data_IF_420135184869
#
_entry.id   IF_420135184869
#
_cell.length_a   1.000
_cell.length_b   1.000
_cell.length_c   1.000
_cell.angle_alpha   90.00
_cell.angle_beta   90.00
_cell.angle_gamma   90.00
#
_symmetry.space_group_name_H-M   'P 1'
#
loop_
_entity.id
_entity.type
_entity.pdbx_description
1 polymer ?
#
# COMPACT_ATOMS: atom_id res chain seq x y z
N UNK A 1 27.95 6.60 14.14
CA UNK A 1 27.14 5.56 13.85
C UNK A 1 25.90 5.17 14.50
N UNK A 2 24.86 5.57 13.98
CA UNK A 2 23.75 5.45 14.15
C UNK A 2 23.11 3.96 14.33
N UNK A 3 23.26 3.27 14.74
CA UNK A 3 22.61 2.00 15.40
C UNK A 3 20.62 2.14 14.82
N UNK A 4 20.08 1.58 14.34
CA UNK A 4 18.63 1.31 14.45
C UNK A 4 18.28 -0.18 14.75
N UNK A 5 17.55 -0.06 15.54
CA UNK A 5 16.48 -1.52 15.60
C UNK A 5 16.36 -2.27 14.19
N UNK A 6 14.87 -1.12 13.88
CA UNK A 6 14.36 -1.49 12.62
C UNK A 6 14.53 -0.31 11.48
N UNK A 7 14.72 -0.57 10.12
CA UNK A 7 14.42 0.02 9.21
C UNK A 7 13.45 -0.68 8.02
N UNK A 8 12.86 0.47 7.58
CA UNK A 8 11.47 0.24 6.47
C UNK A 8 12.00 -0.23 4.98
N UNK A 9 11.47 -0.44 3.91
CA UNK A 9 12.22 -0.49 2.78
C UNK A 9 10.98 -0.69 2.10
N UNK A 10 10.46 0.43 1.36
CA UNK A 10 8.97 0.66 0.94
C UNK A 10 9.26 0.28 -0.49
N UNK A 11 8.44 -0.96 -0.97
CA UNK A 11 8.47 -0.82 -2.47
C UNK A 11 7.31 -0.22 -3.43
N UNK A 12 7.93 0.75 -3.60
CA UNK A 12 6.42 1.83 -4.46
C UNK A 12 6.98 1.91 -6.05
N UNK A 13 7.21 1.03 -6.87
CA UNK A 13 7.64 1.07 -8.21
C UNK A 13 6.87 0.34 -9.13
N UNK A 14 5.77 -0.28 -8.87
CA UNK A 14 4.80 -0.71 -9.36
C UNK A 14 3.98 0.20 -10.80
N UNK A 15 4.14 -0.62 -12.16
CA UNK A 15 3.10 0.00 -12.81
C UNK A 15 1.94 0.40 -12.52
N UNK A 16 0.99 -0.35 -11.99
CA UNK A 16 -0.33 -0.69 -11.74
C UNK A 16 -1.23 -0.49 -12.96
N UNK A 17 -0.83 -1.37 -14.07
CA UNK A 17 -1.35 -1.38 -15.57
C UNK A 17 -2.76 -1.97 -15.20
N UNK A 18 -3.46 -2.66 -14.18
CA UNK A 18 -4.15 -3.05 -14.33
C UNK A 18 -5.91 -2.06 -13.65
N UNK A 19 -4.79 -1.14 -12.92
CA UNK A 19 -6.00 0.02 -12.80
C UNK A 19 -6.36 0.85 -14.08
N UNK A 20 -5.34 0.92 -14.84
CA UNK A 20 -6.43 1.78 -16.20
C UNK A 20 -5.97 3.12 -16.51
N UNK A 21 -7.20 4.03 -16.28
CA UNK A 21 -6.55 5.07 -16.80
C UNK A 21 -6.48 6.26 -15.13
N UNK A 22 -6.65 5.53 -14.08
CA UNK A 22 -5.92 5.84 -13.06
C UNK A 22 -4.31 5.67 -12.65
N UNK A 23 -4.05 4.78 -13.10
CA UNK A 23 -2.48 5.20 -13.57
C UNK A 23 -1.24 5.39 -14.76
N UNK A 24 -2.91 6.22 -15.95
CA UNK A 24 -1.98 6.68 -16.91
C UNK A 24 -1.20 7.08 -16.84
N UNK A 25 -1.15 8.44 -15.53
CA UNK A 25 0.01 9.56 -15.60
C UNK A 25 0.31 9.19 -14.37
N UNK A 26 0.57 8.32 -13.34
CA UNK A 26 0.97 8.35 -11.89
C UNK A 26 0.77 6.67 -11.50
N UNK A 27 2.61 6.90 -10.52
CA UNK A 27 2.52 5.31 -10.10
C UNK A 27 1.46 5.14 -9.03
N UNK A 28 1.31 3.37 -8.96
CA UNK A 28 -0.11 2.90 -8.35
C UNK A 28 0.12 3.81 -6.86
N UNK A 29 1.49 3.24 -6.60
CA UNK A 29 1.53 4.35 -4.75
C UNK A 29 0.76 5.83 -4.42
N UNK A 30 0.93 6.36 -5.70
CA UNK A 30 0.46 7.89 -5.94
C UNK A 30 -1.21 8.30 -6.21
N UNK A 31 -1.67 6.90 -6.16
CA UNK A 31 -2.90 7.25 -6.43
C UNK A 31 -4.07 7.73 -5.11
N UNK A 32 -5.36 8.67 -5.67
CA UNK A 32 -6.28 9.18 -4.55
C UNK A 32 -6.71 8.17 -3.96
N UNK A 33 -7.02 8.00 -2.61
CA UNK A 33 -7.92 6.92 -2.02
C UNK A 33 -8.62 7.38 -0.53
N UNK A 34 -9.88 7.62 -0.48
CA UNK A 34 -10.46 8.05 0.95
C UNK A 34 -10.92 9.41 0.81
N UNK A 35 -11.01 10.04 -0.34
CA UNK A 35 -10.82 11.63 -0.54
C UNK A 35 -9.62 12.26 -1.00
N UNK A 36 -9.00 12.02 0.12
CA UNK A 36 -7.97 13.22 0.67
C UNK A 36 -6.27 12.02 0.67
N UNK A 37 -6.60 11.26 0.53
CA UNK A 37 -4.98 10.24 0.74
C UNK A 37 -4.51 10.01 -0.50
N UNK A 38 -3.12 9.33 -0.12
CA UNK A 38 -2.93 8.42 -1.56
C UNK A 38 -2.74 7.10 -1.23
N UNK A 39 -2.47 6.09 -2.00
CA UNK A 39 -2.40 4.77 -1.08
C UNK A 39 -1.01 4.38 -0.45
N UNK A 40 -0.17 5.49 -0.58
CA UNK A 40 1.20 5.50 -0.30
C UNK A 40 1.18 5.93 1.21
N UNK A 41 -0.01 6.53 1.70
CA UNK A 41 0.33 7.70 2.96
C UNK A 41 -0.11 6.29 4.28
N UNK A 42 -0.98 4.78 3.34
CA UNK A 42 -1.17 4.02 4.73
C UNK A 42 0.12 3.66 5.12
N UNK A 43 0.62 2.97 4.21
CA UNK A 43 2.47 2.40 5.03
C UNK A 43 3.20 2.78 5.48
N UNK A 44 3.14 4.47 5.14
CA UNK A 44 4.13 5.63 5.95
C UNK A 44 3.37 5.61 7.45
N UNK A 45 2.40 5.87 7.51
CA UNK A 45 1.58 6.20 8.62
C UNK A 45 1.49 5.21 9.45
N UNK A 46 1.51 3.39 8.81
CA UNK A 46 1.75 2.76 9.97
C UNK A 46 3.59 2.81 10.03
N UNK A 47 4.10 2.91 9.52
CA UNK A 47 5.70 3.00 10.12
C UNK A 47 6.00 4.16 11.22
N UNK A 48 5.33 4.72 11.15
CA UNK A 48 5.43 6.05 12.17
C UNK A 48 4.62 6.03 13.46
N UNK A 49 3.28 5.41 13.67
CA UNK A 49 2.79 4.69 14.18
C UNK A 49 2.99 3.07 15.19
N UNK A 50 4.16 2.69 14.16
CA UNK A 50 4.98 1.60 14.35
C UNK A 50 6.35 1.97 15.19
N UNK A 51 6.57 3.35 15.49
CA UNK A 51 8.13 4.03 15.79
C UNK A 51 9.21 3.79 14.79
N UNK A 52 8.64 3.18 13.71
CA UNK A 52 9.90 3.00 12.68
C UNK A 52 9.84 4.53 11.93
N UNK A 53 11.27 4.89 12.12
CA UNK A 53 11.63 6.53 12.01
C UNK A 53 12.80 6.78 10.73
N UNK A 54 13.07 5.33 10.25
CA UNK A 54 13.78 5.07 9.17
C UNK A 54 13.10 4.62 8.23
N UNK A 55 12.49 5.18 6.58
CA UNK A 55 11.98 4.44 5.59
C UNK A 55 12.88 5.03 4.37
N UNK A 56 13.20 3.90 3.49
CA UNK A 56 13.59 3.75 2.01
C UNK A 56 12.75 3.61 1.26
N UNK A 57 12.35 4.52 0.48
CA UNK A 57 10.95 4.27 -0.64
C UNK A 57 11.45 4.00 -2.08
N UNK A 58 11.25 2.75 -2.32
CA UNK A 58 11.81 2.60 -3.90
C UNK A 58 11.37 3.05 -4.54
N UNK A 59 11.51 3.69 -5.78
CA UNK A 59 10.43 4.32 -6.70
C UNK A 59 11.08 4.33 -8.41
N UNK A 60 10.22 3.97 -8.91
CA UNK A 60 11.00 3.99 -10.29
C UNK A 60 9.82 3.89 -11.60
N UNK A 61 8.70 3.79 -12.14
CA UNK A 61 7.32 4.27 -12.82
C UNK A 61 6.66 5.09 -12.45
N UNK A 62 6.86 6.12 -13.09
CA UNK A 62 6.33 7.71 -12.93
C UNK A 62 6.42 8.31 -11.83
N UNK A 63 7.45 8.39 -11.01
CA UNK A 63 7.98 8.86 -9.63
C UNK A 63 7.73 10.54 -10.11
N UNK A 64 7.49 11.08 -10.41
CA UNK A 64 7.45 12.57 -10.01
C UNK A 64 6.61 12.43 -9.38
N UNK A 65 5.17 12.75 -9.18
CA UNK A 65 4.09 12.72 -8.15
C UNK A 65 4.26 12.06 -7.26
N UNK A 66 4.35 10.71 -7.18
CA UNK A 66 5.20 10.02 -5.65
C UNK A 66 5.90 10.93 -5.03
N UNK A 67 7.19 11.27 -5.57
CA UNK A 67 8.26 12.02 -5.18
C UNK A 67 7.65 13.28 -4.30
N UNK A 68 7.03 14.37 -4.76
CA UNK A 68 6.57 15.55 -4.78
C UNK A 68 5.27 15.31 -3.81
N UNK A 69 4.80 14.26 -3.54
CA UNK A 69 3.92 13.68 -2.41
C UNK A 69 4.30 13.73 -0.95
N UNK A 70 5.55 12.56 -1.13
CA UNK A 70 6.14 12.30 -0.14
C UNK A 70 7.07 13.44 0.75
N UNK A 71 7.98 14.23 -0.44
CA UNK A 71 8.81 15.25 -0.27
C UNK A 71 9.83 14.67 0.72
N UNK A 72 10.27 15.47 1.58
CA UNK A 72 11.13 15.12 2.88
C UNK A 72 10.21 14.48 3.85
N UNK A 73 9.12 14.35 4.11
CA UNK A 73 8.31 13.32 4.68
C UNK A 73 7.58 13.94 6.48
N UNK A 74 7.43 15.68 5.82
CA UNK A 74 6.95 16.06 6.90
C UNK A 74 5.90 15.46 7.43
N UNK A 75 4.95 15.36 7.15
CA UNK A 75 3.57 14.88 7.28
C UNK A 75 3.47 13.32 7.99
N UNK A 76 4.41 12.73 7.94
CA UNK A 76 4.40 11.63 8.84
C UNK A 76 5.74 11.81 9.92
N UNK A 77 6.34 12.63 10.06
CA UNK A 77 7.43 13.32 11.20
C UNK A 77 8.30 12.41 10.80
N UNK A 78 8.84 12.11 9.42
CA UNK A 78 10.08 11.59 8.55
C UNK A 78 10.74 12.66 8.28
N UNK A 79 11.00 13.83 8.30
CA UNK A 79 11.87 15.00 8.24
C UNK A 79 13.02 15.06 9.06
N UNK A 80 13.77 13.64 9.82
CA UNK A 80 15.01 13.86 10.57
C UNK A 80 15.85 13.92 10.16
N UNK A 81 17.04 14.31 10.26
CA UNK A 81 18.30 14.08 10.07
C UNK A 81 18.95 13.05 9.91
N UNK A 82 18.66 12.19 11.44
CA UNK A 82 18.92 11.17 11.46
C UNK A 82 18.25 10.07 11.16
N UNK A 83 17.67 9.15 9.88
CA UNK A 83 17.03 8.49 9.40
C UNK A 83 15.67 9.62 8.83
N UNK A 84 14.86 9.07 8.49
CA UNK A 84 13.49 9.71 7.72
C UNK A 84 13.49 9.10 6.65
N UNK A 85 12.18 9.63 5.97
CA UNK A 85 11.98 9.13 4.60
C UNK A 85 13.07 9.38 3.28
N UNK A 86 13.94 8.79 2.76
CA UNK A 86 14.90 8.47 1.62
C UNK A 86 14.07 7.99 0.46
N UNK A 87 14.01 9.00 -0.41
CA UNK A 87 13.70 8.75 -1.80
C UNK A 87 14.82 7.85 -2.81
N UNK A 88 14.47 6.16 -2.77
CA UNK A 88 15.59 5.76 -3.75
C UNK A 88 15.32 5.23 -4.69
N UNK A 89 15.45 5.85 -5.66
CA UNK A 89 14.97 5.79 -7.60
C UNK A 89 16.19 4.82 -7.93
N UNK A 90 16.17 4.00 -9.23
CA UNK A 90 17.39 3.45 -9.91
C UNK A 90 18.16 4.30 -10.09
N UNK A 91 19.70 3.98 -10.05
CA UNK A 91 20.97 4.75 -10.49
C UNK A 91 21.65 4.07 -11.59
N UNK A 92 22.02 4.59 -12.05
CA UNK A 92 23.84 4.60 -12.63
C UNK A 92 24.56 4.49 -11.74
N UNK A 93 25.64 3.36 -12.09
CA UNK A 93 26.51 3.07 -11.23
C UNK A 93 28.15 3.08 -12.40
N UNK A 94 29.11 3.11 -12.06
CA UNK A 94 30.15 2.58 -12.90
C UNK A 94 30.33 1.38 -13.26
N UNK A 95 29.85 0.17 -12.60
CA UNK A 95 29.45 -1.60 -13.15
C UNK A 95 28.00 -1.58 -13.57
N UNK A 96 26.89 -0.61 -13.71
CA UNK A 96 25.98 -1.17 -14.43
C UNK A 96 24.97 -0.04 -14.50
N UNK A 97 23.95 0.33 -15.44
CA UNK A 97 22.61 1.32 -15.51
C UNK A 97 21.40 0.10 -15.75
N UNK A 98 20.95 0.09 -14.55
CA UNK A 98 19.90 -1.35 -14.87
C UNK A 98 18.49 -0.77 -13.94
N UNK A 99 17.64 -0.58 -14.55
CA UNK A 99 16.45 -0.53 -13.84
C UNK A 99 16.25 -1.83 -12.68
N UNK A 100 15.50 -1.45 -11.72
CA UNK A 100 15.22 -2.42 -10.39
C UNK A 100 14.31 -3.39 -11.64
N UNK A 101 15.05 -4.77 -12.04
CA UNK A 101 14.68 -5.95 -12.09
C UNK A 101 13.37 -7.16 -11.44
N UNK A 102 13.30 -6.39 -10.25
CA UNK A 102 12.32 -7.24 -8.93
C UNK A 102 12.52 -6.80 -8.29
N UNK A 103 11.47 -7.09 -7.36
CA UNK A 103 11.05 -6.86 -6.10
C UNK A 103 13.39 -6.81 -5.13
N UNK A 104 12.83 -8.15 -5.06
CA UNK A 104 14.57 -8.32 -4.21
C UNK A 104 15.59 -7.50 -4.95
N UNK A 105 15.84 -7.60 -6.15
CA UNK A 105 16.50 -6.51 -6.95
C UNK A 105 16.89 -5.26 -6.38
N UNK A 106 15.85 -4.63 -6.38
CA UNK A 106 15.70 -3.53 -5.88
C UNK A 106 15.58 -3.13 -4.25
N UNK A 107 15.56 -4.01 -3.76
CA UNK A 107 16.42 -4.06 -2.31
C UNK A 107 18.24 -4.04 -2.37
N UNK A 108 18.26 -5.04 -3.05
CA UNK A 108 19.69 -5.98 -3.38
C UNK A 108 20.46 -4.03 -4.13
N UNK A 109 19.93 -3.56 -4.74
CA UNK A 109 20.86 -1.86 -5.40
C UNK A 109 20.80 -1.15 -4.68
N UNK A 110 20.20 -0.91 -2.88
CA UNK A 110 19.98 0.14 -2.12
C UNK A 110 20.57 -1.02 -0.64
N UNK A 111 21.61 -1.93 -1.17
CA UNK A 111 22.57 -2.47 0.34
C UNK A 111 23.10 -1.37 1.19
N UNK A 112 23.58 -0.68 -0.07
CA UNK A 112 24.62 0.26 1.10
C UNK A 112 24.00 1.05 1.66
N UNK A 113 22.88 2.19 1.63
CA UNK A 113 21.68 2.44 2.41
C UNK A 113 21.22 2.20 3.39
N UNK A 114 20.88 0.26 3.44
CA UNK A 114 20.68 -0.40 4.98
C UNK A 114 21.50 -0.13 5.33
N UNK A 115 22.80 -0.57 5.00
CA UNK A 115 24.56 -0.68 5.84
C UNK A 115 24.73 0.29 6.79
N UNK A 116 24.62 1.30 6.32
CA UNK A 116 24.39 2.70 6.46
C UNK A 116 23.85 2.70 7.89
N UNK A 117 22.38 2.33 8.40
CA UNK A 117 22.09 2.33 9.81
C UNK A 117 22.43 1.14 10.26
N UNK A 118 23.11 0.24 10.22
CA UNK A 118 23.60 -0.88 10.68
C UNK A 118 22.15 -1.68 11.41
N UNK A 119 21.02 -2.30 11.19
CA UNK A 119 20.11 -2.60 10.95
C UNK A 119 20.28 -3.80 11.78
N UNK A 120 19.20 -4.27 13.19
CA UNK A 120 19.09 -5.72 12.99
C UNK A 120 18.16 -6.42 12.77
N UNK A 121 17.07 -5.64 12.20
CA UNK A 121 16.23 -6.24 11.06
C UNK A 121 16.04 -5.04 10.06
N UNK A 122 15.40 -5.39 9.27
CA UNK A 122 14.55 -5.01 7.64
C UNK A 122 13.08 -5.20 7.13
N UNK A 123 12.19 -4.27 7.78
CA UNK A 123 11.02 -4.56 7.48
C UNK A 123 10.81 -4.11 5.97
N UNK A 124 10.23 -5.12 5.05
CA UNK A 124 10.05 -4.86 3.54
C UNK A 124 8.50 -4.95 3.32
N UNK A 125 8.11 -3.86 3.04
CA UNK A 125 6.63 -3.25 2.26
C UNK A 125 6.39 -3.00 1.31
N UNK A 126 4.80 -3.70 0.83
CA UNK A 126 4.46 -2.84 -0.61
C UNK A 126 3.75 -2.10 -0.26
N UNK A 127 3.92 -1.11 -1.46
CA UNK A 127 3.55 0.59 -1.44
C UNK A 127 2.23 0.83 -2.02
N UNK A 128 1.38 -0.26 -2.28
CA UNK A 128 0.20 -0.57 -3.24
C UNK A 128 -0.98 -1.14 -2.27
N UNK A 129 -1.26 -1.25 -1.19
CA UNK A 129 -2.20 -1.56 -0.12
C UNK A 129 -2.87 -0.95 0.86
N UNK A 130 -3.94 -0.95 1.28
CA UNK A 130 -4.81 -0.13 2.17
C UNK A 130 -4.79 -1.32 3.50
N UNK A 131 -4.53 -0.82 4.48
CA UNK A 131 -4.30 -1.66 5.23
C UNK A 131 -3.99 -0.81 6.94
N UNK A 132 -4.06 -1.51 7.65
CA UNK A 132 -4.10 -1.12 9.50
C UNK A 132 -2.91 -1.74 10.14
N UNK A 133 -1.74 -1.90 10.36
CA UNK A 133 -1.00 -2.78 10.80
C UNK A 133 -0.16 -1.99 11.60
N UNK A 134 0.23 -2.61 13.22
CA UNK A 134 1.34 -2.28 14.04
C UNK A 134 2.59 -3.29 13.37
N UNK A 135 3.94 -2.57 13.27
CA UNK A 135 4.45 -3.55 13.18
C UNK A 135 5.44 -4.29 14.10
N UNK A 136 5.56 -3.01 14.72
CA UNK A 136 5.99 -3.78 16.87
C UNK A 136 5.51 -5.02 16.89
N UNK A 137 4.39 -5.56 16.85
CA UNK A 137 3.55 -6.47 17.08
C UNK A 137 4.27 -7.65 16.43
N UNK A 138 4.91 -7.33 15.11
CA UNK A 138 5.43 -8.79 14.01
C UNK A 138 6.65 -8.47 14.39
N UNK A 139 7.18 -7.25 15.01
CA UNK A 139 8.65 -8.01 15.50
C UNK A 139 9.07 -8.06 16.63
N UNK A 140 8.26 -8.50 17.57
CA UNK A 140 8.36 -8.91 18.63
C UNK A 140 7.87 -10.06 18.95
N UNK A 141 6.81 -10.78 17.48
CA UNK A 141 6.20 -12.06 17.19
C UNK A 141 7.60 -12.80 16.40
N UNK A 142 8.69 -12.45 15.65
CA UNK A 142 9.83 -12.34 14.96
C UNK A 142 10.48 -12.46 16.29
N UNK A 143 10.93 -12.08 17.24
CA UNK A 143 12.18 -11.87 18.27
C UNK A 143 11.45 -13.04 18.78
N UNK A 144 10.23 -13.20 19.56
CA UNK A 144 9.64 -14.62 20.67
C UNK A 144 9.92 -16.00 20.22
N UNK A 145 9.48 -15.83 17.92
CA UNK A 145 10.32 -17.12 17.42
C UNK A 145 11.09 -17.21 16.94
N UNK A 146 12.77 -16.46 17.41
CA UNK A 146 13.67 -16.33 17.00
C UNK A 146 13.85 -16.10 15.83
N UNK A 147 12.88 -16.18 14.72
CA UNK A 147 12.74 -16.09 12.96
C UNK A 147 14.02 -15.13 12.41
N UNK A 148 14.17 -15.94 10.98
CA UNK A 148 14.89 -15.72 10.76
C UNK A 148 14.20 -14.19 9.37
N UNK A 149 12.83 -15.05 8.77
CA UNK A 149 12.23 -14.46 8.30
C UNK A 149 10.53 -14.68 8.85
N UNK A 150 9.96 -13.65 8.68
CA UNK A 150 8.72 -13.21 9.51
C UNK A 150 8.03 -12.76 7.82
N UNK A 151 7.33 -13.64 7.43
CA UNK A 151 5.79 -13.32 6.66
C UNK A 151 4.59 -12.78 7.34
N UNK A 152 4.09 -11.71 6.87
CA UNK A 152 2.88 -11.32 7.28
C UNK A 152 1.72 -12.29 6.36
N UNK A 153 1.21 -12.78 6.76
CA UNK A 153 -0.16 -13.51 6.25
C UNK A 153 -1.76 -13.44 6.61
N UNK A 154 -2.97 -13.16 5.90
CA UNK A 154 -3.99 -12.93 6.01
C UNK A 154 -4.55 -14.47 5.46
N UNK A 155 -5.33 -14.58 5.90
CA UNK A 155 -6.66 -15.72 5.54
C UNK A 155 -7.87 -15.30 4.57
N UNK A 156 -7.58 -15.43 3.34
CA UNK A 156 -8.45 -15.04 2.26
C UNK A 156 -9.61 -16.37 1.66
N UNK A 157 -10.48 -15.94 1.00
CA UNK A 157 -11.21 -17.20 0.47
C UNK A 157 -10.85 -17.88 -0.54
N UNK A 158 -11.25 -18.79 -0.51
CA UNK A 158 -10.07 -19.87 -1.39
C UNK A 158 -10.32 -19.88 -2.93
N UNK A 159 -11.25 -19.05 -3.42
CA UNK A 159 -11.83 -18.66 -5.05
C UNK A 159 -10.62 -17.60 -5.10
N UNK A 160 -9.82 -16.70 -3.89
CA UNK A 160 -9.15 -15.34 -4.64
C UNK A 160 -7.38 -15.68 -4.08
N UNK A 161 -7.26 -17.46 -3.41
CA UNK A 161 -6.27 -17.71 -2.81
C UNK A 161 -4.94 -17.72 -4.01
N UNK A 162 -5.58 -18.01 -5.33
CA UNK A 162 -4.61 -18.36 -6.70
C UNK A 162 -4.00 -17.02 -7.40
N UNK A 163 -4.22 -15.62 -6.71
CA UNK A 163 -4.01 -14.49 -6.64
C UNK A 163 -2.67 -14.17 -6.02
N UNK A 164 -2.37 -14.61 -4.73
CA UNK A 164 -1.29 -14.30 -3.70
C UNK A 164 -0.07 -15.62 -4.23
N UNK A 165 0.94 -14.94 -2.76
CA UNK A 165 1.55 -16.07 -2.90
C UNK A 165 0.80 -16.47 -1.20
N UNK A 166 0.81 -18.17 -1.60
CA UNK A 166 0.33 -19.18 -0.31
C UNK A 166 1.12 -19.25 0.43
N UNK A 167 1.24 -19.11 1.94
CA UNK A 167 2.11 -20.07 2.74
C UNK A 167 1.38 -21.03 3.57
N UNK A 168 2.10 -22.61 3.42
CA UNK A 168 1.77 -23.92 4.16
C UNK A 168 2.84 -23.44 5.31
N UNK A 169 1.69 -23.33 6.42
CA UNK A 169 2.36 -22.86 8.02
C UNK A 169 1.83 -24.67 8.92
N UNK A 170 2.66 -24.84 9.62
CA UNK A 170 2.65 -25.83 10.99
C UNK A 170 1.60 -24.98 12.05
N UNK A 171 0.82 -25.92 12.89
CA UNK A 171 0.58 -25.60 14.21
C UNK A 171 0.51 -24.20 15.11
N UNK A 172 2.34 -23.74 14.67
CA UNK A 172 3.13 -23.36 15.76
C UNK A 172 3.29 -21.65 14.41
N UNK A 173 2.82 -21.95 13.27
CA UNK A 173 2.56 -20.76 12.48
C UNK A 173 4.36 -21.10 11.50
N UNK A 174 5.15 -22.12 11.95
CA UNK A 174 6.74 -22.27 11.16
C UNK A 174 6.00 -22.61 9.71
N UNK A 175 6.75 -22.31 8.56
CA UNK A 175 6.11 -21.98 7.24
C UNK A 175 7.38 -23.37 6.87
N UNK A 176 6.58 -24.01 6.39
CA UNK A 176 6.84 -25.16 5.65
C UNK A 176 7.03 -25.57 4.58
N UNK A 177 5.89 -24.84 3.85
CA UNK A 177 6.23 -24.76 2.57
C UNK A 177 5.69 -23.21 1.56
N UNK A 178 6.17 -23.14 0.74
CA UNK A 178 5.30 -21.57 -0.10
C UNK A 178 4.82 -22.22 -1.31
N UNK A 179 4.07 -21.06 -1.86
CA UNK A 179 3.89 -21.06 -3.42
C UNK A 179 3.17 -20.15 -3.98
N UNK A 180 3.63 -19.54 -5.28
CA UNK A 180 3.88 -18.15 -5.99
C UNK A 180 2.46 -18.70 -6.80
N UNK A 181 1.54 -17.45 -6.52
CA UNK A 181 0.03 -17.74 -7.35
C UNK A 181 -0.12 -19.05 -7.93
N UNK A 182 -0.46 -20.36 -7.02
CA UNK A 182 -1.02 -21.32 -7.36
C UNK A 182 -2.18 -21.56 -8.69
N UNK A 183 -1.79 -22.34 -9.12
CA UNK A 183 -3.73 -22.15 -10.00
C UNK A 183 -4.37 -23.49 -8.79
N UNK A 184 -4.06 -23.71 -8.05
CA UNK A 184 -4.83 -24.76 -7.03
C UNK A 184 -4.14 -24.39 -5.55
N UNK A 185 -4.35 -23.80 -5.12
CA UNK A 185 -3.65 -23.17 -3.93
C UNK A 185 -3.75 -24.16 -2.50
N UNK A 186 -2.98 -25.00 -1.94
CA UNK A 186 -3.26 -25.74 -1.32
C UNK A 186 -3.73 -25.71 0.55
N UNK A 187 -3.51 -24.19 0.52
CA UNK A 187 -4.03 -22.98 1.79
C UNK A 187 -4.48 -21.95 0.98
N UNK A 188 -5.62 -21.28 2.10
CA UNK A 188 -5.48 -19.88 2.10
C UNK A 188 -5.45 -18.62 2.66
N UNK A 189 -4.25 -19.34 3.35
CA UNK A 189 -3.11 -17.92 3.95
C UNK A 189 -2.20 -17.54 3.29
N UNK A 190 -2.52 -16.53 2.58
CA UNK A 190 -1.74 -15.10 1.64
C UNK A 190 -1.13 -14.72 1.91
N UNK A 191 0.20 -14.23 1.32
CA UNK A 191 1.10 -13.32 1.62
C UNK A 191 0.40 -12.03 1.40
N UNK A 192 0.99 -11.01 2.60
CA UNK A 192 0.60 -9.54 2.22
C UNK A 192 1.62 -8.70 1.60
N UNK A 193 2.60 -9.43 1.06
CA UNK A 193 3.79 -8.57 0.51
C UNK A 193 4.69 -8.01 1.72
N UNK A 194 4.39 -8.24 2.93
CA UNK A 194 5.36 -7.48 4.45
C UNK A 194 6.13 -8.85 4.74
N UNK A 195 7.45 -8.39 4.88
CA UNK A 195 8.24 -9.38 5.60
C UNK A 195 9.38 -8.49 6.41
N UNK A 196 9.76 -9.00 7.92
CA UNK A 196 10.66 -8.85 8.34
C UNK A 196 11.64 -9.52 8.35
N UNK A 197 13.13 -9.36 8.27
CA UNK A 197 14.14 -10.17 8.04
C UNK A 197 14.69 -9.64 8.79
N UNK A 198 16.23 -10.72 9.41
CA UNK A 198 16.77 -10.43 10.40
C UNK A 198 18.25 -10.10 9.39
N UNK A 199 18.80 -8.87 9.50
CA UNK A 199 19.59 -8.50 8.77
C UNK A 199 20.81 -9.05 8.22
N UNK A 200 21.04 -9.61 8.73
CA UNK A 200 22.04 -10.94 8.45
C UNK A 200 21.36 -11.94 7.66
N UNK A 201 20.48 -12.05 7.15
CA UNK A 201 19.60 -13.14 6.62
C UNK A 201 19.05 -12.63 5.14
N UNK A 202 18.86 -11.77 5.31
CA UNK A 202 18.71 -10.73 4.20
C UNK A 202 19.70 -10.17 3.08
N UNK A 203 20.78 -9.75 3.49
CA UNK A 203 21.89 -9.68 2.99
C UNK A 203 22.75 -10.60 2.31
N UNK A 204 22.56 -12.28 3.02
CA UNK A 204 23.17 -13.36 2.41
C UNK A 204 22.20 -14.24 1.52
N UNK A 205 20.99 -14.10 1.80
CA UNK A 205 20.18 -14.14 0.55
C UNK A 205 20.26 -13.48 -0.66
N UNK A 206 20.31 -12.22 -0.74
CA UNK A 206 20.71 -10.80 -1.80
C UNK A 206 21.46 -11.19 -2.20
N UNK A 207 22.61 -11.31 -1.52
CA UNK A 207 23.97 -11.66 -2.33
C UNK A 207 24.34 -13.01 -3.27
N UNK A 208 22.98 -14.03 -2.75
CA UNK A 208 23.35 -15.44 -3.26
C UNK A 208 22.23 -15.49 -4.40
N UNK A 209 21.71 -14.41 -4.65
CA UNK A 209 21.06 -14.07 -5.86
C UNK A 209 20.99 -12.88 -6.51
N UNK A 210 22.22 -12.07 -6.38
CA UNK A 210 22.52 -10.84 -7.01
C UNK A 210 22.61 -11.15 -8.24
N UNK A 211 22.88 -12.14 -9.13
CA UNK A 211 22.62 -12.51 -10.61
C UNK A 211 21.52 -13.21 -11.28
N UNK A 212 20.40 -13.35 -10.20
CA UNK A 212 18.95 -14.05 -10.49
C UNK A 212 18.53 -13.00 -11.44
N UNK A 213 18.16 -12.84 -12.64
CA UNK A 213 16.95 -12.00 -13.34
C UNK A 213 15.80 -12.50 -12.92
N UNK A 214 14.92 -10.70 -12.82
CA UNK A 214 13.99 -10.65 -12.36
C UNK A 214 13.80 -11.27 -11.02
N UNK A 215 14.88 -11.20 -9.66
CA UNK A 215 14.49 -11.58 -8.35
C UNK A 215 13.51 -10.77 -7.88
N UNK A 216 12.91 -12.07 -7.14
CA UNK A 216 11.69 -11.18 -6.18
C UNK A 216 11.49 -12.06 -5.35
N UNK A 217 10.76 -11.51 -4.34
CA UNK A 217 10.77 -12.31 -2.50
C UNK A 217 10.07 -13.08 -3.05
N UNK A 218 9.05 -13.47 -3.32
CA UNK A 218 8.01 -14.78 -3.41
C UNK A 218 8.78 -15.83 -4.04
N UNK A 219 9.01 -15.44 -5.51
CA UNK A 219 9.69 -16.51 -6.65
C UNK A 219 10.98 -17.07 -5.93
N UNK A 220 11.77 -16.26 -4.99
CA UNK A 220 13.39 -16.74 -5.34
C UNK A 220 14.25 -16.33 -3.66
N UNK A 221 14.01 -15.24 -2.75
CA UNK A 221 14.07 -15.45 -1.79
C UNK A 221 13.42 -16.08 -0.83
N UNK A 222 12.13 -16.34 -0.84
CA UNK A 222 11.44 -17.04 0.38
C UNK A 222 12.19 -18.57 0.03
N UNK A 223 12.03 -19.22 -1.43
CA UNK A 223 12.16 -20.50 -1.09
C UNK A 223 13.93 -20.67 -0.73
N UNK A 224 14.55 -20.04 -1.35
CA UNK A 224 16.25 -20.04 -1.34
C UNK A 224 16.01 -19.78 0.35
N UNK A 225 15.64 -19.24 1.05
CA UNK A 225 15.93 -19.22 2.53
C UNK A 225 15.33 -20.63 2.74
N UNK A 226 14.15 -21.30 2.48
CA UNK A 226 13.48 -22.55 2.74
C UNK A 226 14.73 -23.57 2.48
N UNK A 227 15.12 -23.43 1.46
CA UNK A 227 16.14 -24.70 0.96
C UNK A 227 17.58 -24.40 1.81
N UNK A 228 17.87 -23.06 2.21
CA UNK A 228 18.71 -23.00 3.16
C UNK A 228 18.75 -23.48 4.72
N UNK A 229 17.32 -24.02 5.08
CA UNK A 229 16.88 -24.31 6.62
C UNK A 229 16.86 -23.07 6.98
N UNK A 230 16.61 -21.62 7.01
CA UNK A 230 16.56 -20.85 7.83
C UNK A 230 14.84 -21.05 8.18
N UNK A 231 15.03 -20.17 9.76
CA UNK A 231 13.47 -20.35 9.84
C UNK A 231 12.81 -19.26 10.04
N UNK A 232 11.56 -19.73 8.91
CA UNK A 232 10.70 -18.59 8.41
C UNK A 232 9.34 -18.76 8.75
N UNK A 233 8.69 -17.95 9.59
CA UNK A 233 7.12 -17.92 10.45
C UNK A 233 6.57 -16.92 9.44
N UNK A 234 4.72 -17.36 9.68
CA UNK A 234 3.88 -16.72 8.88
C UNK A 234 3.49 -16.32 10.37
N UNK A 235 3.40 -14.95 10.50
CA UNK A 235 2.66 -14.04 11.48
C UNK A 235 1.06 -13.51 10.56
N UNK A 236 -0.01 -14.16 11.14
CA UNK A 236 -1.15 -14.31 11.23
C UNK A 236 -2.05 -12.43 11.57
N UNK A 237 -2.12 -11.84 10.46
CA UNK A 237 -2.94 -10.44 10.89
C UNK A 237 -3.99 -10.82 10.63
N UNK A 238 -4.65 -10.33 11.68
CA UNK A 238 -6.49 -10.21 11.74
C UNK A 238 -7.11 -8.78 11.51
N UNK A 239 -6.55 -7.71 10.83
CA UNK A 239 -7.08 -6.43 10.68
C UNK A 239 -7.40 -6.47 9.30
N UNK A 240 -7.80 -5.17 8.75
CA UNK A 240 -8.28 -4.79 7.71
C UNK A 240 -6.85 -4.76 6.48
N UNK A 241 -7.35 -5.58 5.80
CA UNK A 241 -6.20 -5.60 4.28
C UNK A 241 -6.76 -5.27 3.10
N UNK A 242 -6.38 -4.83 2.35
CA UNK A 242 -7.40 -5.02 0.72
C UNK A 242 -5.96 -4.54 -0.58
N UNK A 243 -5.62 -5.64 -1.02
CA UNK A 243 -5.09 -5.38 -2.27
C UNK A 243 -6.13 -4.26 -3.63
N UNK A 244 -5.58 -3.17 -3.86
CA UNK A 244 -6.49 -2.41 -4.52
C UNK A 244 -5.31 -2.28 -5.54
N UNK A 245 -5.29 -3.70 -6.39
CA UNK A 245 -4.81 -3.56 -7.56
C UNK A 245 -5.54 -3.72 -8.83
N UNK A 246 -6.93 -3.71 -8.80
CA UNK A 246 -7.30 -3.64 -10.16
C UNK A 246 -9.24 -2.82 -9.78
N UNK A 247 -9.75 -2.05 -10.61
CA UNK A 247 -11.01 -1.08 -10.86
C UNK A 247 -12.09 -1.24 -9.67
N UNK A 248 -12.18 -2.97 -10.04
CA UNK A 248 -13.24 -3.28 -8.62
C UNK A 248 -12.90 -3.03 -7.97
N UNK A 249 -11.54 -3.93 -6.77
CA UNK A 249 -11.24 -3.65 -5.61
C UNK A 249 -11.31 -2.40 -5.20
N UNK A 250 -10.40 -1.54 -5.64
CA UNK A 250 -9.95 -0.23 -6.08
C UNK A 250 -11.30 0.66 -5.25
N UNK A 251 -12.24 0.39 -5.78
CA UNK A 251 -13.89 1.04 -5.69
C UNK A 251 -14.93 0.45 -4.41
N UNK A 252 -14.44 -1.17 -4.13
CA UNK A 252 -14.88 -1.66 -3.03
C UNK A 252 -14.06 -0.63 -1.96
N UNK A 253 -12.98 -0.98 -1.94
CA UNK A 253 -12.05 -0.60 -0.89
C UNK A 253 -12.54 0.78 -0.42
N UNK A 254 -13.23 1.82 -1.21
CA UNK A 254 -13.29 3.01 -0.81
C UNK A 254 -14.80 3.20 -1.02
N UNK A 255 -15.67 2.11 -1.20
CA UNK A 255 -17.09 2.16 -0.57
C UNK A 255 -17.00 1.59 0.77
N UNK A 256 -16.67 0.81 1.17
CA UNK A 256 -16.53 0.52 2.14
C UNK A 256 -15.93 1.37 3.56
N UNK A 257 -15.14 2.45 3.50
CA UNK A 257 -14.89 3.69 4.05
C UNK A 257 -16.66 4.60 4.44
N UNK A 258 -17.39 4.24 3.35
CA UNK A 258 -19.13 5.31 3.31
C UNK A 258 -20.14 4.47 3.98
N UNK A 259 -19.46 3.16 4.94
CA UNK A 259 -20.12 2.44 5.71
C UNK A 259 -20.52 3.21 7.05
N UNK A 260 -21.99 2.43 7.28
CA UNK A 260 -22.47 3.29 8.63
C UNK A 260 -21.46 2.67 9.98
N UNK A 261 -20.52 1.68 9.54
CA UNK A 261 -19.77 0.76 10.89
C UNK A 261 -18.72 0.62 9.93
N UNK A 262 -17.84 1.32 9.15
CA UNK A 262 -16.75 1.05 8.47
C UNK A 262 -15.64 0.04 9.09
N UNK A 263 -15.39 -0.92 8.06
CA UNK A 263 -14.20 -2.02 8.58
C UNK A 263 -13.34 -1.40 8.92
N UNK A 264 -12.79 -0.61 7.70
CA UNK A 264 -11.83 0.24 8.19
C UNK A 264 -11.86 2.23 8.24
N UNK A 265 -11.94 2.08 9.43
CA UNK A 265 -12.16 3.20 9.90
C UNK A 265 -10.33 4.41 9.96
N UNK A 266 -11.45 5.49 9.30
CA UNK A 266 -9.93 6.99 9.29
C UNK A 266 -10.29 8.35 10.04
N UNK A 267 -11.54 7.59 11.00
CA UNK A 267 -11.43 8.56 12.06
C UNK A 267 -11.18 8.01 13.39
N UNK A 268 -10.11 6.78 13.55
CA UNK A 268 -9.53 6.70 14.72
C UNK A 268 -8.87 7.29 15.17
N UNK A 269 -8.66 7.91 16.50
CA UNK A 269 -7.84 9.01 17.13
C UNK A 269 -6.42 8.47 17.81
N UNK A 270 -6.26 6.89 17.86
CA UNK A 270 -5.28 6.42 18.14
C UNK A 270 -4.50 5.93 17.26
N UNK A 271 -4.78 5.78 15.99
CA UNK A 271 -4.37 5.24 14.89
C UNK A 271 -4.16 6.43 13.84
N UNK A 272 -4.02 7.08 13.48
CA UNK A 272 -3.90 8.70 12.44
C UNK A 272 -3.75 8.07 11.24
N UNK A 273 -4.21 8.40 10.52
CA UNK A 273 -3.41 8.14 9.12
C UNK A 273 -3.12 9.61 8.22
N UNK A 274 -1.68 9.95 7.91
CA UNK A 274 -1.31 11.37 7.63
C UNK A 274 -0.95 11.02 6.53
N UNK A 275 -1.21 12.25 5.85
CA UNK A 275 -1.19 12.60 4.36
C UNK A 275 -0.35 13.94 3.79
N UNK A 276 0.45 14.60 2.99
CA UNK A 276 0.35 15.70 2.07
C UNK A 276 -0.77 15.87 1.55
N UNK A 277 -1.21 16.79 2.08
CA UNK A 277 -2.62 17.42 1.26
C UNK A 277 -1.86 18.53 0.97
N UNK A 278 -2.34 19.66 0.10
CA UNK A 278 -2.92 20.93 0.11
C UNK A 278 -3.39 21.53 0.88
N UNK A 279 -3.01 22.74 1.44
CA UNK A 279 -3.86 23.67 2.14
C UNK A 279 -5.41 24.59 1.41
N UNK A 280 -6.36 24.03 1.67
CA UNK A 280 -7.71 24.59 1.06
C UNK A 280 -8.58 24.81 1.02
N UNK A 281 -9.42 25.77 0.89
CA UNK A 281 -10.60 26.34 1.69
C UNK A 281 -11.21 25.18 2.10
N UNK A 282 -12.36 24.78 2.80
CA UNK A 282 -13.14 23.94 3.42
C UNK A 282 -14.21 23.68 2.48
N UNK A 283 -14.82 22.85 2.45
CA UNK A 283 -15.93 22.33 1.88
C UNK A 283 -17.21 22.93 2.03
N UNK A 284 -18.10 23.30 0.60
CA UNK A 284 -18.96 24.53 0.45
C UNK A 284 -20.35 22.96 0.43
N UNK A 285 -21.48 23.37 1.19
CA UNK A 285 -22.72 22.50 0.85
C UNK A 285 -23.81 23.66 1.19
N UNK A 286 -24.18 24.25 -0.77
CA UNK A 286 -25.49 24.76 -0.87
C UNK A 286 -26.45 24.43 -0.17
N UNK A 287 -27.66 25.25 0.10
CA UNK A 287 -29.06 25.08 0.68
C UNK A 287 -29.68 23.78 0.07
N UNK A 288 -29.66 23.84 -1.49
CA UNK A 288 -30.03 23.18 -2.58
C UNK A 288 -29.86 22.04 -2.36
N UNK A 289 -28.65 21.60 -2.00
CA UNK A 289 -27.68 20.44 -2.30
C UNK A 289 -28.07 19.20 -1.07
N UNK A 290 -28.63 17.91 -1.39
CA UNK A 290 -28.91 16.59 -0.55
C UNK A 290 -27.87 15.87 -0.57
N UNK A 291 -27.21 15.64 0.43
CA UNK A 291 -25.98 14.62 0.74
C UNK A 291 -26.07 13.75 1.71
N UNK A 292 -25.78 12.48 1.46
CA UNK A 292 -26.20 11.10 2.18
C UNK A 292 -25.35 10.11 1.98
N UNK A 293 -24.42 9.57 3.34
CA UNK A 293 -23.20 8.53 3.20
C UNK A 293 -22.27 8.50 2.09
N UNK A 294 -21.66 9.94 2.52
CA UNK A 294 -20.23 10.59 1.81
C UNK A 294 -19.24 10.81 2.31
N UNK A 295 -18.20 10.88 1.96
CA UNK A 295 -16.83 11.42 2.37
C UNK A 295 -16.01 12.46 1.48
N UNK A 296 -16.64 13.60 2.00
CA UNK A 296 -16.14 14.91 1.34
C UNK A 296 -14.93 15.98 1.23
N UNK A 297 -14.19 15.92 0.70
CA UNK A 297 -12.73 16.26 0.66
C UNK A 297 -12.87 18.23 1.04
N UNK A 298 -12.04 18.55 1.59
CA UNK A 298 -11.27 20.03 1.55
C UNK A 298 -11.79 21.24 -0.26
N UNK A 299 -12.15 22.24 -0.15
CA UNK A 299 -12.37 22.69 -1.35
C UNK A 299 -13.36 21.98 -2.10
N UNK A 300 -14.26 21.03 -2.09
CA UNK A 300 -15.32 20.20 -2.33
C UNK A 300 -16.57 21.34 -2.43
N UNK A 301 -17.21 21.84 -3.68
CA UNK A 301 -18.21 22.55 -3.96
C UNK A 301 -19.78 21.65 -4.01
N UNK A 302 -20.54 21.67 -3.29
CA UNK A 302 -22.12 21.08 -3.97
C UNK A 302 -23.16 21.75 -3.84
N UNK A 303 -23.75 21.53 -4.98
CA UNK A 303 -24.73 22.45 -5.03
C UNK A 303 -26.33 21.38 -6.11
N UNK A 304 -25.59 19.95 -5.96
CA UNK A 304 -27.20 19.15 -6.33
C UNK A 304 -26.58 18.03 -5.38
N UNK A 305 -27.62 17.10 -5.91
CA UNK A 305 -27.77 15.63 -5.29
C UNK A 305 -26.80 14.98 -4.83
N UNK A 306 -26.23 14.60 -4.27
CA UNK A 306 -24.91 13.29 -3.87
C UNK A 306 -25.05 12.04 -2.88
N UNK A 307 -24.94 10.81 -3.03
CA UNK A 307 -25.86 9.73 -2.40
C UNK A 307 -24.69 8.76 -2.51
N UNK A 308 -24.05 8.25 -1.30
CA UNK A 308 -23.12 7.01 -1.16
C UNK A 308 -21.57 7.07 -2.49
N UNK A 309 -21.32 8.31 -1.78
CA UNK A 309 -20.01 8.51 -2.59
C UNK A 309 -18.83 9.20 -2.05
N UNK A 310 -17.30 9.12 -2.11
CA UNK A 310 -16.42 9.80 -2.15
C UNK A 310 -16.00 10.73 -2.92
N UNK A 311 -15.77 11.92 -2.75
CA UNK A 311 -15.60 13.39 -3.55
C UNK A 311 -13.97 13.73 -3.07
N UNK A 312 -13.20 13.96 -4.12
CA UNK A 312 -11.73 14.56 -3.81
C UNK A 312 -11.74 15.48 -3.70
N UNK A 313 -10.56 16.23 -3.37
CA UNK A 313 -10.48 17.97 -3.05
C UNK A 313 -10.74 18.83 -4.45
N UNK A 314 -11.40 19.78 -4.20
CA UNK A 314 -11.77 20.64 -4.97
C UNK A 314 -12.98 20.20 -6.42
N UNK A 315 -13.56 19.05 -5.77
CA UNK A 315 -14.94 18.56 -7.08
C UNK A 315 -15.76 19.65 -6.64
N UNK A 316 -16.56 19.89 -7.84
CA UNK A 316 -17.70 20.71 -7.80
C UNK A 316 -18.86 19.89 -8.61
N UNK A 317 -20.01 19.73 -7.65
CA UNK A 317 -21.01 19.32 -8.28
C UNK A 317 -22.28 20.40 -8.20
N UNK A 318 -22.54 20.21 -9.66
CA UNK A 318 -23.50 21.50 -10.27
C UNK A 318 -25.44 21.18 -10.17
N UNK A 319 -25.94 22.04 -9.75
CA UNK A 319 -27.40 21.49 -9.97
C UNK A 319 -28.05 20.77 -10.79
N UNK A 320 -28.23 19.78 -10.84
CA UNK A 320 -29.55 18.96 -11.51
C UNK A 320 -30.48 19.59 -13.02
N UNK A 321 -29.95 19.95 -13.88
CA UNK A 321 -30.61 20.61 -14.64
C UNK A 321 -32.09 20.17 -14.81
N UNK A 322 -32.86 20.31 -14.36
CA UNK A 322 -34.43 20.53 -14.66
C UNK A 322 -34.77 19.67 -15.71
N UNK A 323 -34.12 18.88 -16.46
CA UNK A 323 -35.21 18.18 -17.48
C UNK A 323 -35.93 17.49 -16.94
N UNK A 324 -37.36 17.38 -16.90
CA UNK A 324 -38.63 16.70 -16.82
C UNK A 324 -38.40 15.03 -16.96
N UNK A 325 -38.24 14.82 -16.55
CA UNK A 325 -38.24 12.99 -16.24
C UNK A 325 -37.75 12.55 -15.22
N UNK A 326 -38.95 12.34 -13.78
CA UNK A 326 -38.96 11.82 -12.90
C UNK A 326 -37.83 10.38 -12.71
N UNK A 327 -36.78 10.55 -12.62
CA UNK A 327 -35.54 9.61 -12.33
C UNK A 327 -36.00 8.55 -11.17
N UNK A 328 -37.29 7.95 -10.46
CA UNK A 328 -37.11 6.50 -9.79
C UNK A 328 -36.36 5.44 -10.16
N UNK A 329 -35.03 5.54 -10.36
CA UNK A 329 -34.29 4.69 -10.60
C UNK A 329 -34.00 4.20 -9.40
N UNK A 330 -34.41 2.59 -8.72
CA UNK A 330 -33.93 1.80 -8.34
C UNK A 330 -33.11 1.38 -9.18
N UNK A 331 -31.79 1.45 -8.80
CA UNK A 331 -30.74 0.98 -9.81
C UNK A 331 -30.43 -0.91 -9.60
N UNK A 332 -30.48 -1.55 -10.55
CA UNK A 332 -30.65 -2.62 -9.90
C UNK A 332 -28.71 -3.01 -9.47
N UNK A 333 -28.77 -3.96 -8.89
CA UNK A 333 -26.83 -4.23 -8.68
C UNK A 333 -26.03 -4.40 -10.06
N UNK A 334 -26.31 -4.35 -11.29
CA UNK A 334 -25.61 -5.09 -12.07
C UNK A 334 -25.01 -3.35 -12.93
N UNK A 335 -25.69 -2.04 -12.26
CA UNK A 335 -24.99 -0.87 -13.11
C UNK A 335 -24.23 -0.01 -12.19
N UNK A 336 -23.73 -0.47 -11.19
CA UNK A 336 -22.80 0.23 -10.66
C UNK A 336 -21.64 0.60 -10.85
N UNK A 337 -21.14 -0.14 -11.32
CA UNK A 337 -20.13 0.36 -11.89
C UNK A 337 -19.70 0.95 -13.02
N UNK A 338 -20.93 1.62 -14.01
CA UNK A 338 -20.90 2.65 -15.25
C UNK A 338 -20.67 3.76 -14.88
N UNK A 339 -21.56 4.35 -13.14
CA UNK A 339 -20.94 6.01 -13.34
C UNK A 339 -20.00 6.28 -12.43
N UNK A 340 -19.45 5.61 -11.95
CA UNK A 340 -17.65 5.40 -11.20
C UNK A 340 -16.81 6.26 -11.99
N UNK A 341 -16.90 5.72 -13.23
CA UNK A 341 -16.08 6.40 -14.47
C UNK A 341 -16.25 7.84 -14.36
N UNK A 342 -17.58 8.33 -14.36
CA UNK A 342 -17.79 9.59 -15.04
C UNK A 342 -17.97 10.49 -13.81
N UNK A 343 -17.40 10.24 -12.58
CA UNK A 343 -16.91 11.25 -11.44
C UNK A 343 -15.69 11.02 -11.49
N UNK A 344 -15.06 10.33 -11.80
CA UNK A 344 -13.46 10.54 -11.95
C UNK A 344 -12.89 11.35 -12.77
N UNK A 345 -13.92 11.56 -14.10
CA UNK A 345 -13.14 12.07 -15.30
C UNK A 345 -13.83 13.70 -14.90
N UNK A 346 -14.44 14.27 -13.90
CA UNK A 346 -15.09 15.69 -14.08
C UNK A 346 -13.49 16.47 -13.62
N UNK A 347 -12.65 16.59 -14.62
CA UNK A 347 -11.41 17.66 -14.48
C UNK A 347 -12.15 18.54 -15.02
N UNK A 348 -10.93 19.72 -14.16
CA UNK A 348 -11.25 21.23 -14.44
C UNK A 348 -11.21 21.03 -16.17
N UNK A 349 -12.60 22.40 -16.29
CA UNK A 349 -12.89 23.14 -16.97
C UNK A 349 -12.42 24.60 -16.55
N UNK A 350 -11.22 25.35 -16.99
CA UNK A 350 -10.93 26.84 -16.96
C UNK A 350 -11.86 27.34 -16.78
#
# INVERSE_FOLDING_TARGET
MIKKEMIAMLLAGGQGSRLGVLTAKVAKPAVAFGGKYRIIDFPLSNCINSNIDTVGVLTQYQPLKLNTHIGIGIPWDLDKNEGGVTILPPYESNASSEWYSGTANAIYQNMDYMEGFHPEYVLILSGDHIYKMDYQMMLDFHKANKAEVTVSCMQVPMEEASRFGIMIADEQGKITDFEEKPERPRSNLASMGIYIFSWSTLKEALTALKDQPGCDFGKHVLPWCKDKGKRLYAYQFTGYWKDVGTLQSYWEANMEMVDIIPQFNLYEEFWRFYTNADIIRPQYIADSAEVSGCIISDGAEIYGSVYNSILGANVRIGKARSSAIPLSCRIPSSVRTARWTRALSVRRLR
#
